data_IF_719294856170
#
_entry.id   IF_719294856170
#
_cell.length_a   1.000
_cell.length_b   1.000
_cell.length_c   1.000
_cell.angle_alpha   90.00
_cell.angle_beta   90.00
_cell.angle_gamma   90.00
#
_symmetry.space_group_name_H-M   'P 1'
#
loop_
_entity.id
_entity.type
_entity.pdbx_description
1 polymer ?
#
# COMPACT_ATOMS: atom_id res chain seq x y z
N UNK A 1 -38.25 -46.90 22.66
CA UNK A 1 -36.97 -47.98 23.39
C UNK A 1 -35.94 -47.11 22.42
N UNK A 2 -34.84 -47.33 23.61
CA UNK A 2 -33.31 -46.92 22.76
C UNK A 2 -32.52 -47.61 23.08
N UNK A 3 -32.05 -48.54 21.84
CA UNK A 3 -30.84 -49.22 22.41
C UNK A 3 -28.92 -48.86 22.09
N UNK A 4 -28.49 -49.48 22.30
CA UNK A 4 -26.91 -49.27 21.64
C UNK A 4 -26.06 -50.64 21.53
N UNK A 5 -24.66 -50.54 21.26
CA UNK A 5 -23.94 -51.67 20.92
C UNK A 5 -22.32 -51.07 21.12
N UNK A 6 -22.14 -51.71 21.77
CA UNK A 6 -19.97 -51.76 21.66
C UNK A 6 -18.95 -52.47 20.90
N UNK A 7 -18.33 -52.36 20.51
CA UNK A 7 -17.25 -52.89 19.60
C UNK A 7 -16.48 -54.20 19.91
N UNK A 8 -16.97 -54.88 21.13
CA UNK A 8 -16.22 -56.18 21.46
C UNK A 8 -17.35 -57.04 20.76
N UNK A 9 -16.52 -58.02 19.66
CA UNK A 9 -16.55 -59.41 18.71
C UNK A 9 -18.08 -59.98 18.80
N UNK A 10 -19.35 -59.02 18.87
CA UNK A 10 -20.51 -59.88 18.62
C UNK A 10 -21.70 -58.54 18.48
N UNK A 11 -22.50 -58.45 17.82
CA UNK A 11 -23.39 -57.70 17.55
C UNK A 11 -24.71 -57.49 18.65
N UNK A 12 -24.48 -57.32 19.72
CA UNK A 12 -25.59 -57.71 20.65
C UNK A 12 -26.22 -56.05 20.86
N UNK A 13 -27.45 -55.70 20.56
CA UNK A 13 -28.35 -54.61 20.91
C UNK A 13 -28.53 -54.67 22.35
N UNK A 14 -28.28 -53.26 23.41
CA UNK A 14 -28.66 -53.35 24.97
C UNK A 14 -29.83 -52.42 24.82
N UNK A 15 -31.15 -52.23 25.71
CA UNK A 15 -31.71 -51.43 25.77
C UNK A 15 -30.93 -50.26 26.68
N UNK A 16 -31.64 -49.19 26.69
CA UNK A 16 -31.35 -48.03 27.27
C UNK A 16 -31.52 -47.89 28.48
N UNK A 17 -33.12 -47.89 28.42
CA UNK A 17 -34.62 -47.95 29.61
C UNK A 17 -35.14 -48.47 28.81
N UNK A 18 -36.31 -48.81 29.44
CA UNK A 18 -37.68 -49.40 29.53
C UNK A 18 -38.59 -48.43 29.36
N UNK A 19 -38.86 -47.12 29.46
CA UNK A 19 -39.99 -46.12 29.36
C UNK A 19 -39.46 -45.05 28.93
N UNK A 20 -39.67 -44.66 27.56
CA UNK A 20 -38.62 -43.37 27.40
C UNK A 20 -40.40 -42.55 26.36
N UNK A 21 -41.00 -41.60 26.68
CA UNK A 21 -42.22 -40.83 26.48
C UNK A 21 -41.80 -40.02 25.57
N UNK A 22 -41.01 -39.25 25.99
CA UNK A 22 -40.15 -37.98 25.10
C UNK A 22 -39.02 -38.02 24.03
N UNK A 23 -38.82 -37.06 22.98
CA UNK A 23 -38.24 -37.38 22.00
C UNK A 23 -36.46 -37.06 22.34
N UNK A 24 -35.94 -37.01 23.51
CA UNK A 24 -34.84 -36.69 24.01
C UNK A 24 -34.70 -37.54 25.54
N UNK A 25 -33.54 -38.44 25.00
CA UNK A 25 -33.34 -39.33 26.33
C UNK A 25 -31.27 -39.09 26.47
N UNK A 26 -31.75 -38.63 28.19
CA UNK A 26 -30.23 -38.72 28.21
C UNK A 26 -29.76 -40.31 28.95
N UNK A 27 -28.27 -40.90 27.94
CA UNK A 27 -27.82 -41.82 28.31
C UNK A 27 -26.54 -42.00 29.25
N UNK A 28 -26.15 -42.49 30.30
CA UNK A 28 -25.24 -42.50 31.38
C UNK A 28 -24.44 -43.22 31.37
N UNK A 29 -23.38 -43.67 32.57
CA UNK A 29 -23.09 -44.97 32.70
C UNK A 29 -22.12 -45.81 31.16
N UNK A 30 -22.39 -44.41 30.38
CA UNK A 30 -20.92 -45.23 29.43
C UNK A 30 -19.40 -45.26 29.44
N UNK A 31 -19.21 -46.11 29.05
CA UNK A 31 -17.40 -46.72 29.38
C UNK A 31 -16.31 -45.75 28.41
N UNK A 32 -15.43 -45.04 28.53
CA UNK A 32 -14.53 -44.12 28.11
C UNK A 32 -13.73 -45.17 27.14
N UNK A 33 -14.04 -44.13 25.73
CA UNK A 33 -13.29 -44.41 24.40
C UNK A 33 -14.18 -45.86 24.15
N UNK A 34 -15.37 -45.89 24.49
CA UNK A 34 -16.29 -46.65 23.70
C UNK A 34 -16.53 -46.09 22.11
N UNK A 35 -16.98 -46.85 21.18
CA UNK A 35 -17.08 -46.67 19.91
C UNK A 35 -18.59 -47.26 20.11
N UNK A 36 -19.55 -46.64 19.97
CA UNK A 36 -21.27 -46.80 20.43
C UNK A 36 -22.38 -46.46 19.21
N UNK A 37 -22.78 -47.05 19.03
CA UNK A 37 -24.09 -46.78 18.03
C UNK A 37 -25.56 -46.87 18.53
N UNK A 38 -26.58 -46.00 17.92
CA UNK A 38 -27.80 -45.87 18.48
C UNK A 38 -28.78 -46.68 17.60
N UNK A 39 -30.11 -47.16 17.76
CA UNK A 39 -31.19 -46.71 17.22
C UNK A 39 -32.25 -46.69 18.15
N UNK A 40 -33.33 -46.41 17.78
CA UNK A 40 -34.61 -46.49 18.88
C UNK A 40 -35.73 -46.87 17.63
N UNK A 41 -37.07 -47.64 18.25
CA UNK A 41 -38.16 -47.88 18.16
C UNK A 41 -39.32 -47.19 18.98
N UNK A 42 -40.17 -46.61 18.35
CA UNK A 42 -41.81 -46.34 18.65
C UNK A 42 -42.51 -47.22 18.90
N UNK A 43 -43.04 -47.68 19.81
CA UNK A 43 -43.98 -48.49 20.40
C UNK A 43 -45.32 -48.05 21.05
N UNK A 44 -46.67 -48.78 20.27
CA UNK A 44 -47.77 -47.94 21.21
C UNK A 44 -48.65 -49.43 21.41
N UNK A 45 -49.92 -49.27 22.15
CA UNK A 45 -50.86 -50.02 22.52
C UNK A 45 -50.55 -51.91 21.97
N UNK A 46 -50.55 -52.04 20.46
CA UNK A 46 -50.57 -52.92 19.91
C UNK A 46 -48.86 -53.41 19.83
N UNK A 47 -48.06 -53.03 19.63
CA UNK A 47 -46.24 -53.45 19.95
C UNK A 47 -45.35 -52.33 19.59
N UNK A 48 -44.30 -52.72 19.26
CA UNK A 48 -43.05 -52.35 18.77
C UNK A 48 -42.75 -52.09 17.60
N UNK A 49 -43.03 -51.34 17.12
CA UNK A 49 -42.29 -51.13 15.74
C UNK A 49 -41.09 -51.19 14.88
N UNK A 50 -40.60 -51.10 14.03
CA UNK A 50 -39.37 -51.19 13.17
C UNK A 50 -38.38 -50.03 13.79
N UNK A 51 -37.35 -50.15 13.77
CA UNK A 51 -36.60 -49.62 14.32
C UNK A 51 -36.02 -48.79 13.22
N UNK A 52 -35.33 -47.46 13.91
CA UNK A 52 -34.61 -46.58 13.25
C UNK A 52 -32.93 -46.83 12.39
N UNK A 53 -32.43 -46.48 11.46
CA UNK A 53 -31.31 -46.47 10.68
C UNK A 53 -30.32 -46.45 11.99
N UNK A 54 -29.30 -47.22 12.05
CA UNK A 54 -28.50 -47.63 12.95
C UNK A 54 -27.88 -45.84 12.73
N UNK A 55 -27.03 -44.88 14.37
CA UNK A 55 -26.38 -44.13 13.79
C UNK A 55 -24.99 -44.86 13.07
N UNK A 56 -23.70 -43.65 13.15
CA UNK A 56 -22.79 -44.14 13.12
C UNK A 56 -21.97 -44.31 14.75
N UNK A 57 -20.66 -45.02 14.85
CA UNK A 57 -20.19 -45.22 15.60
C UNK A 57 -19.93 -43.57 16.57
N UNK A 58 -20.16 -43.65 17.38
CA UNK A 58 -19.80 -42.38 18.66
C UNK A 58 -18.79 -42.69 19.30
N UNK A 59 -17.66 -42.14 19.38
CA UNK A 59 -16.57 -42.64 20.71
C UNK A 59 -16.83 -41.33 21.78
N UNK A 60 -16.84 -42.23 22.63
CA UNK A 60 -17.56 -41.88 23.84
C UNK A 60 -16.35 -41.46 24.36
N UNK A 61 -16.40 -40.03 24.88
CA UNK A 61 -14.87 -38.83 24.96
C UNK A 61 -15.51 -38.52 26.41
N UNK A 62 -14.25 -38.20 27.42
CA UNK A 62 -14.51 -37.38 28.54
C UNK A 62 -15.17 -36.37 27.69
N UNK A 63 -15.84 -35.55 28.60
CA UNK A 63 -16.20 -33.58 27.78
C UNK A 63 -14.73 -33.38 27.78
N UNK A 64 -14.32 -32.76 26.74
CA UNK A 64 -13.13 -31.67 26.62
C UNK A 64 -13.71 -30.63 27.73
N UNK A 65 -12.44 -30.33 28.41
CA UNK A 65 -12.72 -28.93 29.67
C UNK A 65 -13.21 -27.97 28.84
N UNK A 66 -14.13 -26.96 29.07
CA UNK A 66 -14.68 -26.07 28.59
C UNK A 66 -13.02 -24.97 28.63
N UNK A 67 -12.45 -24.71 28.16
CA UNK A 67 -11.62 -23.31 27.60
C UNK A 67 -11.74 -22.20 27.29
N UNK A 68 -11.67 -21.34 28.01
CA UNK A 68 -11.85 -19.92 27.99
C UNK A 68 -11.09 -19.24 26.20
N UNK A 69 -11.56 -18.52 25.17
CA UNK A 69 -10.67 -18.27 24.46
C UNK A 69 -9.65 -17.65 24.66
N UNK A 70 -8.68 -17.63 23.77
CA UNK A 70 -7.03 -17.65 24.14
C UNK A 70 -6.88 -16.42 22.91
N UNK A 71 -6.26 -15.22 22.75
CA UNK A 71 -5.82 -14.56 22.00
C UNK A 71 -4.23 -14.94 21.80
N UNK A 72 -3.66 -16.05 20.74
CA UNK A 72 -2.40 -16.95 20.35
C UNK A 72 -1.89 -15.60 19.75
N UNK A 73 -2.38 -15.14 18.53
CA UNK A 73 -1.25 -14.24 17.78
C UNK A 73 -2.23 -12.79 17.35
N UNK A 74 -2.13 -11.86 18.01
CA UNK A 74 -3.34 -10.42 18.43
C UNK A 74 -3.24 -9.92 16.66
N UNK A 75 -3.95 -9.10 16.79
CA UNK A 75 -4.36 -8.24 15.20
C UNK A 75 -3.10 -6.80 15.49
N UNK A 76 -2.56 -6.83 14.46
CA UNK A 76 -1.79 -6.02 14.05
C UNK A 76 -1.65 -4.67 13.28
N UNK A 77 -1.60 -3.59 14.25
CA UNK A 77 -1.55 -2.06 13.45
C UNK A 77 -1.28 -2.87 11.79
N UNK A 78 -1.95 -1.68 10.55
CA UNK A 78 -1.57 -2.12 9.07
C UNK A 78 -1.98 -0.74 7.95
N UNK A 79 -1.19 -0.63 7.52
CA UNK A 79 -1.27 -0.07 6.40
C UNK A 79 -1.88 -0.43 5.11
N UNK A 80 -2.84 0.81 4.30
CA UNK A 80 -3.01 -0.22 3.03
C UNK A 80 -3.28 1.02 2.34
N UNK A 81 -2.62 0.82 0.27
CA UNK A 81 -3.02 2.43 -0.48
C UNK A 81 -4.47 2.32 -0.62
N UNK A 82 -4.75 3.37 -1.40
CA UNK A 82 -6.28 3.69 -1.67
C UNK A 82 -6.73 2.23 -2.93
N UNK A 83 -7.74 1.91 -2.92
CA UNK A 83 -8.38 0.78 -3.72
C UNK A 83 -7.30 -0.57 -3.57
N UNK A 84 -6.57 -0.39 -2.78
CA UNK A 84 -6.29 -1.94 -2.61
C UNK A 84 -7.17 -2.47 -1.09
N UNK A 85 -7.04 -3.74 -1.65
CA UNK A 85 -7.85 -4.59 -0.05
C UNK A 85 -6.23 -4.98 0.73
N UNK A 86 -7.07 -5.57 2.14
CA UNK A 86 -6.26 -5.52 3.23
C UNK A 86 -7.51 -6.76 3.69
N UNK A 87 -6.37 -7.97 4.30
CA UNK A 87 -7.03 -9.08 4.92
C UNK A 87 -6.42 -9.09 6.73
N UNK A 88 -7.60 -8.62 7.44
CA UNK A 88 -7.02 -8.23 9.33
C UNK A 88 -7.04 -9.83 9.30
N UNK A 89 -5.84 -10.31 9.91
CA UNK A 89 -5.63 -11.59 11.06
C UNK A 89 -5.60 -12.04 12.21
N UNK A 90 -6.11 -12.77 13.31
CA UNK A 90 -5.81 -13.35 14.39
C UNK A 90 -5.65 -14.63 14.61
N UNK A 91 -4.98 -15.16 15.79
CA UNK A 91 -5.05 -16.35 15.59
C UNK A 91 -6.01 -16.67 17.25
N UNK A 92 -6.77 -17.47 17.22
CA UNK A 92 -7.86 -18.28 18.62
C UNK A 92 -7.80 -19.10 18.78
N UNK A 93 -7.34 -19.46 20.35
CA UNK A 93 -7.80 -20.99 20.67
C UNK A 93 -8.84 -20.96 21.75
N UNK A 94 -9.24 -22.00 22.27
CA UNK A 94 -10.69 -21.63 22.98
C UNK A 94 -11.08 -23.27 22.63
N UNK A 95 -11.72 -23.68 23.56
CA UNK A 95 -12.83 -24.79 23.56
C UNK A 95 -14.11 -25.14 24.22
N UNK A 96 -15.46 -25.15 23.86
CA UNK A 96 -15.34 -25.37 22.64
C UNK A 96 -15.12 -24.09 21.36
N UNK A 97 -14.74 -24.44 20.08
CA UNK A 97 -14.11 -23.37 19.28
C UNK A 97 -14.90 -21.83 19.05
N UNK A 98 -14.62 -20.60 19.55
CA UNK A 98 -15.66 -19.95 19.98
C UNK A 98 -15.94 -19.37 18.62
N UNK A 99 -17.37 -18.48 19.11
CA UNK A 99 -18.09 -17.67 18.02
C UNK A 99 -17.01 -16.32 17.71
N UNK A 100 -16.75 -15.83 16.64
CA UNK A 100 -16.08 -14.67 16.06
C UNK A 100 -17.09 -13.67 15.51
N UNK A 101 -16.78 -11.96 16.16
CA UNK A 101 -17.30 -10.87 16.24
C UNK A 101 -16.80 -10.55 15.53
N UNK A 102 -16.81 -9.32 14.94
CA UNK A 102 -15.88 -8.31 14.43
C UNK A 102 -16.53 -6.79 14.97
N UNK A 103 -15.59 -5.35 14.78
CA UNK A 103 -16.12 -4.44 14.92
C UNK A 103 -15.19 -3.33 14.56
N UNK A 104 -15.80 -2.26 14.52
CA UNK A 104 -14.86 -0.89 13.55
C UNK A 104 -15.61 -0.40 14.34
N UNK A 105 -14.75 0.90 15.20
CA UNK A 105 -14.79 1.70 16.11
C UNK A 105 -15.58 1.35 17.30
N UNK A 106 -15.85 0.76 17.59
CA UNK A 106 -16.47 -0.11 18.43
C UNK A 106 -18.10 -0.56 18.51
N UNK A 107 -18.54 -0.58 16.78
CA UNK A 107 -19.79 -1.33 16.31
C UNK A 107 -19.05 -2.48 15.25
N UNK A 108 -20.60 -3.26 15.51
CA UNK A 108 -20.31 -4.47 15.15
C UNK A 108 -20.05 -4.47 13.70
N UNK A 109 -19.75 -4.92 12.81
CA UNK A 109 -19.36 -5.42 11.45
C UNK A 109 -20.57 -6.63 10.72
N UNK A 110 -21.37 -6.45 10.19
CA UNK A 110 -21.75 -7.49 10.02
C UNK A 110 -21.07 -7.65 8.17
N UNK A 111 -20.75 -8.54 7.86
CA UNK A 111 -19.89 -8.85 6.57
C UNK A 111 -19.96 -10.09 7.06
N UNK A 112 -20.36 -10.46 4.74
CA UNK A 112 -19.64 -12.33 4.47
C UNK A 112 -18.29 -12.42 4.26
N UNK A 113 -17.56 -11.21 4.45
CA UNK A 113 -16.22 -11.28 3.79
C UNK A 113 -15.44 -11.66 5.38
N UNK A 114 -15.98 -12.43 6.70
CA UNK A 114 -15.26 -13.16 7.48
C UNK A 114 -14.88 -14.53 7.70
N UNK A 115 -13.92 -14.94 7.95
CA UNK A 115 -13.73 -16.68 7.84
C UNK A 115 -12.92 -16.94 9.51
N UNK A 116 -13.52 -18.50 10.28
CA UNK A 116 -12.63 -19.03 10.99
C UNK A 116 -12.63 -20.39 10.93
N UNK A 117 -11.03 -20.44 10.66
CA UNK A 117 -11.04 -21.87 9.79
C UNK A 117 -9.38 -22.23 10.74
N UNK A 118 -9.22 -23.01 11.37
CA UNK A 118 -8.07 -23.77 11.98
C UNK A 118 -7.67 -22.88 13.11
N UNK A 119 -8.56 -22.30 13.54
CA UNK A 119 -8.08 -21.36 15.04
C UNK A 119 -7.59 -19.49 14.11
N UNK A 120 -8.07 -19.59 12.83
CA UNK A 120 -7.37 -18.28 12.39
C UNK A 120 -9.09 -17.58 11.99
N UNK A 121 -9.13 -16.51 12.52
CA UNK A 121 -10.13 -15.35 12.22
C UNK A 121 -9.38 -14.24 11.55
N UNK A 122 -10.16 -14.36 10.23
CA UNK A 122 -10.08 -13.33 9.05
C UNK A 122 -11.25 -12.43 8.69
N UNK A 123 -10.65 -11.18 8.91
CA UNK A 123 -11.84 -10.36 8.23
C UNK A 123 -11.08 -9.31 6.36
N UNK A 124 -11.88 -9.75 5.53
CA UNK A 124 -10.94 -8.92 4.36
C UNK A 124 -11.60 -7.63 4.28
N UNK A 125 -11.03 -6.87 3.82
CA UNK A 125 -11.91 -5.18 3.64
C UNK A 125 -11.27 -5.35 2.31
N UNK A 126 -12.16 -4.93 1.51
CA UNK A 126 -11.99 -4.42 0.17
C UNK A 126 -11.92 -3.32 -0.39
N UNK A 127 -10.99 -2.98 -1.22
CA UNK A 127 -11.26 -1.78 -2.34
C UNK A 127 -11.32 -0.43 -1.35
N UNK A 128 -9.86 -0.40 -0.10
CA UNK A 128 -10.13 0.62 0.65
C UNK A 128 -10.30 1.87 0.48
N UNK A 129 -11.34 2.82 0.74
CA UNK A 129 -10.80 4.61 0.83
C UNK A 129 -10.91 4.98 2.36
N UNK A 130 -11.12 6.38 2.11
CA UNK A 130 -10.31 6.95 3.05
C UNK A 130 -11.20 6.51 4.73
N UNK A 131 -12.67 6.48 3.95
CA UNK A 131 -13.17 5.73 5.32
C UNK A 131 -13.01 4.29 5.37
N UNK A 132 -12.09 3.67 4.84
CA UNK A 132 -12.01 2.55 5.91
C UNK A 132 -10.82 2.74 7.21
N UNK A 133 -10.56 3.91 7.28
CA UNK A 133 -9.24 3.76 8.32
C UNK A 133 -10.10 4.23 9.28
N UNK A 134 -9.15 3.22 10.91
CA UNK A 134 -10.27 3.12 12.22
C UNK A 134 -9.44 1.97 12.72
N UNK A 135 -9.91 2.02 14.42
CA UNK A 135 -9.86 0.87 15.14
C UNK A 135 -10.68 -0.36 14.58
N UNK A 136 -10.31 -1.52 14.20
CA UNK A 136 -10.86 -2.91 14.31
C UNK A 136 -10.83 -3.46 15.53
N UNK A 137 -11.25 -4.49 15.69
CA UNK A 137 -11.51 -5.15 17.00
C UNK A 137 -12.02 -7.21 16.54
N UNK A 138 -11.48 -7.90 16.78
CA UNK A 138 -11.93 -9.15 16.40
C UNK A 138 -12.23 -9.59 18.01
N UNK A 139 -13.14 -9.82 18.86
CA UNK A 139 -14.04 -10.56 19.82
C UNK A 139 -14.40 -11.77 19.85
N UNK A 140 -13.81 -12.96 20.18
CA UNK A 140 -14.16 -14.32 20.76
C UNK A 140 -14.81 -14.71 21.35
N UNK A 141 -15.91 -15.06 21.29
CA UNK A 141 -16.64 -16.14 22.84
C UNK A 141 -17.58 -17.49 22.74
N UNK A 142 -16.81 -18.02 23.96
CA UNK A 142 -17.44 -19.70 23.98
C UNK A 142 -18.25 -19.47 25.14
N UNK A 143 -18.43 -20.83 25.59
CA UNK A 143 -19.28 -21.43 26.84
C UNK A 143 -18.35 -20.81 28.34
N UNK A 144 -17.15 -20.74 27.94
CA UNK A 144 -16.04 -20.57 29.14
C UNK A 144 -15.70 -19.00 29.71
N UNK A 145 -16.00 -18.15 28.21
CA UNK A 145 -15.39 -17.32 28.65
C UNK A 145 -15.29 -16.16 27.31
N UNK A 146 -14.22 -15.27 27.48
CA UNK A 146 -14.17 -14.54 25.70
C UNK A 146 -13.14 -13.27 25.93
N UNK A 147 -12.59 -13.57 25.06
CA UNK A 147 -11.24 -12.52 24.48
C UNK A 147 -11.47 -11.03 23.17
N UNK A 148 -10.61 -10.53 23.21
CA UNK A 148 -10.90 -9.53 22.47
C UNK A 148 -9.49 -9.32 21.98
N UNK A 149 -9.04 -8.40 20.74
CA UNK A 149 -7.39 -8.56 20.10
C UNK A 149 -8.30 -6.87 19.33
N UNK A 150 -7.56 -5.99 19.26
CA UNK A 150 -7.38 -4.76 18.64
C UNK A 150 -6.23 -4.25 17.75
N UNK A 151 -6.64 -3.61 16.45
CA UNK A 151 -5.43 -2.94 15.55
C UNK A 151 -6.20 -1.62 15.29
N UNK A 152 -5.21 -0.75 14.63
CA UNK A 152 -5.61 0.25 14.00
C UNK A 152 -5.55 0.13 12.00
N UNK A 153 -6.14 0.38 11.33
CA UNK A 153 -5.77 0.07 10.20
C UNK A 153 -5.92 1.65 10.03
N UNK A 154 -4.89 2.43 9.12
CA UNK A 154 -4.50 3.16 8.33
C UNK A 154 -4.40 3.23 6.50
N UNK A 155 -5.74 4.09 5.85
CA UNK A 155 -5.24 3.97 4.79
C UNK A 155 -4.14 5.29 3.94
N UNK A 156 -3.30 4.79 3.68
CA UNK A 156 -2.18 6.29 2.93
C UNK A 156 -1.57 5.40 1.77
N UNK A 157 -0.68 6.41 0.92
CA UNK A 157 -0.08 6.01 -0.06
C UNK A 157 1.04 6.75 0.46
N UNK A 158 2.41 6.45 0.20
CA UNK A 158 3.36 7.48 0.07
C UNK A 158 3.19 8.14 -1.01
N UNK A 159 3.94 9.44 -0.70
CA UNK A 159 4.07 10.36 -2.06
C UNK A 159 5.30 9.51 -3.33
N UNK A 160 4.58 10.17 -4.52
CA UNK A 160 5.16 9.60 -6.02
C UNK A 160 5.55 11.01 -6.36
N UNK A 161 6.66 10.84 -6.98
CA UNK A 161 6.60 12.11 -8.14
C UNK A 161 7.10 11.78 -9.76
N UNK A 162 6.60 11.79 -10.79
CA UNK A 162 6.88 11.42 -11.81
C UNK A 162 7.14 12.83 -12.84
N UNK A 163 8.41 12.49 -13.46
CA UNK A 163 9.09 13.65 -13.82
C UNK A 163 9.46 13.23 -14.98
N UNK A 164 8.90 13.96 -16.12
CA UNK A 164 8.45 13.78 -17.71
C UNK A 164 10.52 14.38 -17.90
N UNK A 165 11.08 13.16 -18.93
CA UNK A 165 12.76 12.95 -19.33
C UNK A 165 12.92 14.84 -20.17
N UNK A 166 12.23 15.10 -20.80
CA UNK A 166 12.22 16.05 -21.55
C UNK A 166 11.68 17.56 -20.44
N UNK A 167 12.01 17.39 -19.34
CA UNK A 167 12.30 18.21 -18.04
C UNK A 167 13.29 18.17 -16.95
N UNK A 168 13.62 16.91 -16.77
CA UNK A 168 14.95 16.82 -16.06
C UNK A 168 16.24 17.03 -16.39
N UNK A 169 16.66 17.81 -17.45
CA UNK A 169 17.74 18.20 -17.70
C UNK A 169 17.46 19.27 -18.80
N UNK A 170 17.31 20.31 -18.24
CA UNK A 170 17.11 21.35 -19.36
C UNK A 170 18.17 22.32 -19.89
N UNK A 171 18.39 23.00 -21.05
CA UNK A 171 19.34 23.94 -21.46
C UNK A 171 18.37 24.88 -22.04
N UNK A 172 18.60 25.80 -21.51
CA UNK A 172 17.85 26.95 -22.06
C UNK A 172 18.61 28.31 -22.13
N UNK A 173 18.33 29.48 -23.46
CA UNK A 173 19.12 30.70 -23.75
C UNK A 173 18.51 31.41 -22.46
N UNK A 174 19.40 32.35 -22.18
CA UNK A 174 18.72 33.83 -21.00
C UNK A 174 17.78 34.41 -21.83
N UNK A 175 16.96 34.64 -20.93
CA UNK A 175 14.95 35.07 -21.37
C UNK A 175 14.42 34.04 -21.81
N UNK A 176 14.76 32.92 -21.63
CA UNK A 176 14.08 32.21 -21.96
C UNK A 176 12.99 31.62 -20.84
N UNK A 177 11.69 31.40 -20.87
CA UNK A 177 10.92 30.51 -19.77
C UNK A 177 10.98 29.23 -19.85
N UNK A 178 11.41 28.90 -18.45
CA UNK A 178 11.28 27.53 -17.79
C UNK A 178 10.56 27.58 -16.87
N UNK A 179 9.49 26.43 -16.80
CA UNK A 179 8.30 25.84 -16.43
C UNK A 179 8.36 24.68 -16.24
N UNK A 180 8.95 23.60 -15.65
CA UNK A 180 8.60 22.69 -15.54
C UNK A 180 7.29 22.10 -14.86
N UNK A 181 6.32 21.29 -15.06
CA UNK A 181 5.27 20.42 -14.65
C UNK A 181 6.35 19.15 -14.13
N UNK A 182 5.59 19.12 -12.63
CA UNK A 182 6.06 17.30 -11.97
C UNK A 182 4.42 17.26 -12.15
N UNK A 183 4.09 15.68 -11.98
CA UNK A 183 3.32 15.12 -11.42
C UNK A 183 3.92 14.41 -10.41
N UNK A 184 2.23 14.22 -9.14
CA UNK A 184 2.65 13.74 -7.77
C UNK A 184 1.70 13.19 -7.35
N UNK A 185 1.71 12.09 -6.58
CA UNK A 185 0.70 11.38 -5.97
C UNK A 185 1.07 10.89 -4.79
N UNK A 186 -0.13 10.34 -3.90
CA UNK A 186 0.21 9.86 -2.59
C UNK A 186 -1.01 10.28 -1.78
N UNK A 187 -1.34 9.33 -0.91
CA UNK A 187 -2.58 9.81 0.17
C UNK A 187 -2.05 9.44 1.99
N UNK A 188 -2.34 10.24 2.72
CA UNK A 188 -2.89 11.67 2.39
C UNK A 188 -2.62 12.65 1.26
N UNK A 189 -2.83 13.55 0.51
CA UNK A 189 -2.35 14.43 -0.69
C UNK A 189 -0.96 15.12 0.47
N UNK A 190 0.00 14.89 -0.42
CA UNK A 190 1.37 15.73 0.35
C UNK A 190 1.49 17.12 0.26
N UNK A 191 2.10 17.63 0.87
CA UNK A 191 2.86 18.93 0.96
C UNK A 191 4.16 18.68 -0.13
N UNK A 192 3.73 19.78 -0.86
CA UNK A 192 4.57 20.28 -1.75
C UNK A 192 5.79 21.24 -1.51
N UNK A 193 7.53 20.98 -1.91
CA UNK A 193 8.26 21.64 -1.20
C UNK A 193 9.12 21.78 -2.63
N UNK A 194 9.78 23.10 -3.55
CA UNK A 194 10.83 23.36 -4.36
C UNK A 194 11.94 23.89 -3.48
N UNK A 195 13.08 23.31 -4.24
CA UNK A 195 14.36 23.60 -3.22
C UNK A 195 15.40 24.10 -4.75
N UNK A 196 15.72 24.99 -4.30
CA UNK A 196 17.56 25.39 -5.37
C UNK A 196 18.64 25.83 -4.60
N UNK A 197 19.26 24.37 -4.66
CA UNK A 197 20.68 24.22 -4.28
C UNK A 197 20.42 23.88 -2.57
N UNK A 198 19.22 22.97 -2.52
CA UNK A 198 19.06 22.63 -0.70
C UNK A 198 18.39 23.77 -0.35
N UNK A 199 18.13 24.91 -1.04
CA UNK A 199 17.36 26.30 -0.45
C UNK A 199 15.94 25.90 -0.57
N UNK A 200 15.47 25.94 0.18
CA UNK A 200 13.77 26.36 0.29
C UNK A 200 13.87 27.45 -0.83
N UNK A 201 12.46 27.46 -1.63
CA UNK A 201 11.89 28.52 -2.56
C UNK A 201 10.57 28.66 -2.09
N UNK A 202 10.34 29.92 -2.30
CA UNK A 202 8.98 30.41 -2.09
C UNK A 202 8.18 30.90 -3.20
N UNK A 203 7.07 31.59 -3.47
CA UNK A 203 6.33 31.70 -5.03
C UNK A 203 7.08 33.58 -4.50
N UNK A 204 7.72 34.03 -5.56
CA UNK A 204 7.87 35.29 -5.09
C UNK A 204 8.30 36.14 -6.66
N UNK A 205 8.98 37.21 -6.59
CA UNK A 205 8.83 37.98 -8.03
C UNK A 205 10.08 37.28 -8.90
N UNK A 206 10.63 36.61 -8.67
CA UNK A 206 12.07 35.84 -9.83
C UNK A 206 11.30 34.46 -9.87
N UNK A 207 10.33 34.01 -9.58
CA UNK A 207 9.62 32.52 -9.47
C UNK A 207 8.30 32.11 -9.02
N UNK A 208 7.30 31.35 -9.63
CA UNK A 208 6.43 31.49 -9.44
C UNK A 208 5.78 29.53 -9.13
N UNK A 209 5.37 29.72 -8.07
CA UNK A 209 5.05 28.13 -7.88
C UNK A 209 3.34 27.92 -7.94
N UNK A 210 3.28 26.62 -8.39
CA UNK A 210 1.81 26.43 -8.32
C UNK A 210 1.91 24.99 -8.12
N UNK A 211 0.78 24.96 -7.49
CA UNK A 211 0.60 23.22 -6.73
C UNK A 211 -0.96 23.34 -7.24
N UNK A 212 -1.64 22.45 -8.07
CA UNK A 212 -2.59 21.82 -8.10
C UNK A 212 -3.17 20.61 -7.30
N UNK A 213 -4.49 19.84 -7.69
CA UNK A 213 -4.50 18.26 -7.03
C UNK A 213 -3.58 16.92 -7.36
N UNK A 214 -2.93 17.53 -8.33
CA UNK A 214 -1.65 16.11 -8.92
C UNK A 214 -0.79 16.49 -9.99
N UNK A 215 0.06 17.99 -9.50
CA UNK A 215 1.06 18.11 -10.41
C UNK A 215 1.53 20.07 -9.70
N UNK A 216 2.59 19.72 -9.63
CA UNK A 216 3.44 20.88 -9.21
C UNK A 216 4.01 21.75 -10.57
N UNK A 217 4.31 22.59 -10.12
CA UNK A 217 5.28 23.49 -11.39
C UNK A 217 5.71 24.98 -10.76
N UNK A 218 6.95 25.00 -11.15
CA UNK A 218 7.83 26.43 -10.81
C UNK A 218 7.76 26.77 -12.18
N UNK A 219 7.69 28.19 -12.11
CA UNK A 219 7.91 29.03 -13.21
C UNK A 219 8.68 30.36 -13.23
N UNK A 220 10.27 30.13 -13.92
CA UNK A 220 10.68 31.41 -14.00
C UNK A 220 10.54 31.96 -15.70
N UNK A 221 9.98 33.06 -15.55
CA UNK A 221 9.63 33.86 -16.86
C UNK A 221 10.74 34.38 -17.85
N UNK A 222 11.84 34.78 -17.33
CA UNK A 222 12.61 34.98 -17.55
C UNK A 222 14.20 34.01 -17.06
N UNK A 223 14.58 33.04 -17.49
CA UNK A 223 15.91 33.05 -16.72
C UNK A 223 17.22 33.48 -17.01
N UNK A 224 18.08 33.93 -15.89
CA UNK A 224 19.38 34.53 -16.00
C UNK A 224 20.36 33.36 -15.98
N UNK A 225 21.85 33.95 -16.07
CA UNK A 225 22.90 32.51 -15.36
C UNK A 225 22.47 31.99 -14.21
N UNK A 226 22.40 33.22 -12.87
CA UNK A 226 22.62 32.54 -12.01
C UNK A 226 21.35 31.82 -11.57
N UNK A 227 20.29 31.39 -12.40
CA UNK A 227 19.09 30.23 -12.50
C UNK A 227 19.62 29.13 -12.67
N UNK A 228 21.01 29.02 -13.09
CA UNK A 228 21.54 27.32 -13.38
C UNK A 228 21.88 26.73 -12.26
N UNK A 229 21.15 25.99 -11.62
CA UNK A 229 21.36 25.07 -10.80
C UNK A 229 20.45 23.32 -10.94
N UNK A 230 20.83 23.02 -9.85
CA UNK A 230 19.86 21.27 -9.65
C UNK A 230 18.32 21.93 -8.37
N UNK A 231 17.06 22.12 -9.12
CA UNK A 231 15.71 22.33 -8.34
C UNK A 231 15.33 20.94 -7.74
N UNK A 232 15.14 20.78 -6.71
CA UNK A 232 14.36 19.74 -6.15
C UNK A 232 13.36 19.61 -5.36
N UNK A 233 12.50 18.97 -5.80
CA UNK A 233 10.81 19.05 -6.03
C UNK A 233 10.76 17.96 -4.61
N UNK A 234 10.06 18.09 -3.66
CA UNK A 234 9.86 17.31 -2.43
C UNK A 234 8.16 16.82 -2.42
N UNK A 235 7.91 15.64 -1.87
CA UNK A 235 6.30 15.33 -1.56
C UNK A 235 6.66 14.53 0.01
N UNK A 236 5.90 15.37 0.90
CA UNK A 236 6.09 14.44 1.65
C UNK A 236 4.27 14.32 2.46
N UNK A 237 4.10 13.51 2.74
CA UNK A 237 2.96 12.84 3.89
C UNK A 237 2.82 12.20 5.26
N UNK A 238 1.96 11.54 5.94
CA UNK A 238 2.26 10.61 6.88
C UNK A 238 2.76 9.57 6.70
N UNK A 239 2.50 8.84 5.44
CA UNK A 239 3.01 7.98 5.22
C UNK A 239 4.77 7.82 4.60
N UNK A 240 5.40 8.87 4.24
CA UNK A 240 6.42 9.21 3.48
C UNK A 240 6.72 10.00 3.09
N UNK A 241 7.77 9.99 2.24
CA UNK A 241 8.06 11.04 1.29
C UNK A 241 8.88 10.74 0.05
N UNK A 242 8.74 11.84 -1.57
CA UNK A 242 9.59 11.24 -2.52
C UNK A 242 10.17 13.02 -2.39
N UNK A 243 11.51 12.52 -3.32
CA UNK A 243 11.84 13.84 -3.85
C UNK A 243 12.68 13.35 -5.48
N UNK A 244 12.48 14.21 -5.82
CA UNK A 244 13.10 14.56 -7.70
C UNK A 244 14.00 15.72 -7.68
N UNK A 245 14.90 15.54 -8.87
CA UNK A 245 15.84 16.34 -9.15
C UNK A 245 15.39 16.80 -10.68
N UNK A 246 15.33 18.05 -10.60
CA UNK A 246 16.12 18.80 -12.01
C UNK A 246 16.73 19.77 -12.29
N UNK A 247 17.73 19.50 -13.17
CA UNK A 247 18.70 20.52 -13.83
C UNK A 247 18.45 21.08 -14.34
N UNK A 248 18.63 22.60 -14.91
CA UNK A 248 18.47 23.78 -15.51
C UNK A 248 20.32 24.21 -15.84
N UNK A 249 20.33 24.52 -16.44
CA UNK A 249 21.42 25.14 -17.29
C UNK A 249 21.17 26.04 -18.43
N UNK A 250 21.27 27.50 -17.41
CA UNK A 250 21.04 28.74 -18.49
C UNK A 250 22.44 29.11 -19.18
N UNK A 251 22.35 29.11 -20.60
CA UNK A 251 23.20 29.29 -21.62
C UNK A 251 22.93 30.62 -22.32
N UNK A 252 24.12 31.17 -23.06
CA UNK A 252 23.07 32.31 -24.54
C UNK A 252 24.25 31.52 -25.35
N UNK A 253 24.59 32.87 -26.82
CA UNK A 253 25.46 32.82 -27.50
C UNK A 253 26.80 33.26 -26.78
N UNK A 254 28.18 33.03 -27.37
CA UNK A 254 28.95 33.57 -27.10
C UNK A 254 29.39 34.96 -27.21
N UNK A 255 30.26 36.01 -26.47
CA UNK A 255 29.88 37.30 -26.80
C UNK A 255 30.99 37.21 -28.22
N UNK A 256 31.64 38.64 -28.61
CA UNK A 256 32.28 38.78 -29.38
C UNK A 256 33.77 38.51 -28.95
N UNK A 257 34.88 38.09 -30.17
CA UNK A 257 36.22 37.84 -30.08
C UNK A 257 36.80 38.95 -29.36
N UNK A 258 37.54 39.68 -28.12
CA UNK A 258 38.12 40.25 -27.80
C UNK A 258 38.94 40.67 -28.80
N UNK A 259 39.35 42.16 -28.70
CA UNK A 259 40.55 42.83 -29.70
C UNK A 259 41.13 42.98 -29.55
N UNK A 260 42.51 43.86 -30.19
CA UNK A 260 41.98 44.42 -31.36
C UNK A 260 42.54 42.84 -31.92
N UNK A 261 41.92 42.90 -33.44
CA UNK A 261 42.81 41.66 -34.37
C UNK A 261 43.86 42.56 -34.65
N UNK A 262 44.75 41.24 -34.73
CA UNK A 262 46.54 41.70 -35.36
C UNK A 262 46.25 41.12 -36.45
N UNK A 263 47.19 41.69 -37.24
CA UNK A 263 47.97 40.69 -38.79
C UNK A 263 49.92 40.25 -38.26
N UNK A 264 49.71 39.22 -39.02
CA UNK A 264 51.14 38.76 -39.09
C UNK A 264 51.15 37.82 -40.09
N UNK A 265 52.63 37.98 -40.42
CA UNK A 265 52.82 37.22 -41.63
C UNK A 265 52.52 37.45 -42.76
N UNK A 266 52.24 39.22 -43.18
CA UNK A 266 51.61 39.37 -44.72
C UNK A 266 52.24 39.38 -45.83
N UNK A 267 51.86 38.46 -46.77
CA UNK A 267 52.48 38.14 -48.05
C UNK A 267 51.35 38.48 -49.08
N UNK A 268 51.86 38.22 -50.41
CA UNK A 268 51.38 38.12 -51.68
C UNK A 268 49.89 37.51 -52.11
N UNK A 269 50.13 36.60 -51.27
CA UNK A 269 48.99 35.25 -51.24
C UNK A 269 48.24 34.47 -49.76
N UNK A 270 49.03 35.79 -48.62
CA UNK A 270 48.99 34.75 -47.46
C UNK A 270 48.84 35.67 -46.40
N UNK A 271 48.36 35.87 -45.45
CA UNK A 271 48.06 36.42 -44.30
C UNK A 271 47.52 35.94 -42.91
N UNK A 272 48.30 35.88 -41.73
CA UNK A 272 47.85 35.43 -40.47
C UNK A 272 47.45 36.38 -39.52
N UNK A 273 45.81 36.31 -39.32
CA UNK A 273 44.53 36.65 -38.23
C UNK A 273 45.15 36.24 -36.99
N UNK A 274 45.18 36.99 -36.14
CA UNK A 274 44.86 37.05 -34.73
C UNK A 274 43.82 37.20 -33.73
N UNK A 275 43.26 37.12 -32.78
CA UNK A 275 42.64 37.62 -32.04
C UNK A 275 42.28 36.56 -30.79
N UNK A 276 41.49 37.19 -29.73
CA UNK A 276 41.57 36.82 -28.39
C UNK A 276 40.48 35.93 -28.46
N UNK A 277 40.06 34.86 -27.63
CA UNK A 277 38.77 34.29 -27.24
C UNK A 277 37.84 35.90 -26.66
N UNK A 278 36.68 35.71 -26.97
CA UNK A 278 35.30 36.15 -26.13
C UNK A 278 35.72 35.99 -24.49
N UNK A 279 35.14 37.18 -23.82
CA UNK A 279 35.53 37.30 -22.42
C UNK A 279 34.17 36.48 -21.64
N UNK A 280 32.73 36.07 -22.28
CA UNK A 280 31.70 35.67 -22.42
C UNK A 280 31.82 34.19 -23.16
N UNK A 281 31.85 32.63 -22.84
CA UNK A 281 31.41 32.36 -23.56
C UNK A 281 30.48 31.67 -23.93
N UNK A 282 29.13 32.17 -23.18
CA UNK A 282 27.43 31.82 -23.33
C UNK A 282 27.70 30.75 -22.58
N UNK A 283 28.33 30.23 -21.67
CA UNK A 283 28.37 29.42 -20.57
C UNK A 283 28.05 27.85 -21.29
N UNK A 284 29.41 27.41 -22.12
CA UNK A 284 29.59 26.54 -22.77
C UNK A 284 30.85 26.61 -23.53
N UNK A 285 31.27 25.29 -23.75
CA UNK A 285 33.00 25.99 -24.43
C UNK A 285 32.84 26.04 -25.94
N UNK A 286 33.78 27.21 -26.66
CA UNK A 286 33.65 27.30 -27.96
C UNK A 286 33.95 26.24 -28.54
N UNK A 287 33.61 25.76 -29.63
CA UNK A 287 33.70 24.62 -30.57
C UNK A 287 34.20 25.21 -31.87
N UNK A 288 34.43 26.44 -32.32
CA UNK A 288 35.10 26.93 -33.31
C UNK A 288 35.14 28.42 -33.80
N UNK A 289 35.53 29.15 -34.37
CA UNK A 289 35.34 30.51 -34.91
C UNK A 289 35.05 30.47 -36.23
N UNK A 290 34.18 31.61 -36.83
CA UNK A 290 34.09 31.63 -38.09
C UNK A 290 35.02 33.19 -38.47
N UNK A 291 35.78 33.04 -39.26
CA UNK A 291 36.40 34.25 -40.21
C UNK A 291 35.75 34.73 -41.11
N UNK A 292 35.70 35.83 -41.94
CA UNK A 292 35.28 36.22 -42.85
C UNK A 292 35.87 37.31 -43.52
N UNK A 293 35.75 37.21 -44.93
CA UNK A 293 36.39 38.77 -45.55
C UNK A 293 36.18 39.52 -46.14
N UNK A 294 35.87 40.12 -47.08
CA UNK A 294 35.60 41.17 -47.83
C UNK A 294 36.24 42.10 -48.84
N UNK A 295 36.21 41.78 -50.04
CA UNK A 295 37.11 41.95 -50.84
C UNK A 295 36.64 43.64 -51.60
N UNK A 296 37.34 44.82 -51.16
CA UNK A 296 36.42 46.44 -51.07
C UNK A 296 36.10 46.49 -52.96
N UNK A 297 36.63 46.26 -53.75
CA UNK A 297 36.45 45.83 -55.02
C UNK A 297 34.79 44.92 -55.65
N UNK A 298 33.46 44.96 -54.67
CA UNK A 298 32.51 43.98 -54.53
C UNK A 298 31.62 45.47 -53.34
N UNK A 299 32.84 46.38 -52.90
CA UNK A 299 31.72 47.56 -52.26
C UNK A 299 31.49 48.31 -53.42
N UNK A 300 30.70 48.65 -54.42
CA UNK A 300 29.81 49.58 -55.34
C UNK A 300 28.43 49.62 -55.24
#
# INVERSE_FOLDING_TARGET
ILEFHDKEEFMEWHEVQETITVTTQKVTNMKHDAEIMFRVAAENEVGRGPNSNSTRYVRISTPVAAEPPVIQEPLKDSSVGLGKSITLQCVIGGTPLPEIKWFRNGKPLKSKKQTFENRVASFLIPDCNESATGSYSCKATNSAGSAETSCKLVVQDVPTLEVAEAVQNQRLNIAAQWKPEVAFGGFPRPEILWEKNGQALTSGQKCKIFVDEKTTTIAIYSVERTDTATYTVRATNTAGSASADLTLRVIDKPGKPEGPITFSNIMAESITVEWRPPLDDGGLQLTKYILEKCEASKLI
#
